data_IF_338319701119
#
_entry.id   IF_338319701119
#
_cell.length_a   1.000
_cell.length_b   1.000
_cell.length_c   1.000
_cell.angle_alpha   90.00
_cell.angle_beta   90.00
_cell.angle_gamma   90.00
#
_symmetry.space_group_name_H-M   'P 1'
#
loop_
_entity.id
_entity.type
_entity.pdbx_description
1 polymer ?
#
# COMPACT_ATOMS: atom_id res chain seq x y z
N UNK A 1 -7.88 5.73 9.70
CA UNK A 1 -6.56 4.72 9.01
C UNK A 1 -4.92 5.06 9.69
N UNK A 2 -4.84 6.41 9.50
CA UNK A 2 -4.05 6.97 10.55
C UNK A 2 -3.80 7.07 11.71
N UNK A 3 -3.63 6.92 12.70
CA UNK A 3 -3.66 6.92 14.20
C UNK A 3 -2.19 7.40 14.64
N UNK A 4 -2.24 8.82 15.29
CA UNK A 4 -0.74 8.61 16.14
C UNK A 4 -0.59 7.76 17.11
N UNK A 5 0.44 6.77 16.65
CA UNK A 5 0.77 5.70 16.85
C UNK A 5 2.28 5.50 17.52
N UNK A 6 2.44 6.01 19.10
CA UNK A 6 3.37 6.34 19.83
C UNK A 6 4.36 5.37 19.20
N UNK A 7 5.37 5.25 18.84
CA UNK A 7 6.40 3.86 18.41
C UNK A 7 7.17 3.99 19.77
N UNK A 8 6.49 3.09 20.49
CA UNK A 8 7.43 2.36 21.74
C UNK A 8 8.19 1.75 21.37
N UNK A 9 9.64 1.81 21.68
CA UNK A 9 10.53 1.51 21.45
C UNK A 9 10.69 0.21 22.12
N UNK A 10 10.09 -0.65 21.68
CA UNK A 10 10.50 -2.14 21.96
C UNK A 10 10.81 -3.15 21.28
N UNK A 11 11.50 -4.05 21.42
CA UNK A 11 12.63 -5.19 20.44
C UNK A 11 11.06 -5.92 19.81
N UNK A 12 10.25 -6.24 19.77
CA UNK A 12 8.74 -6.39 19.31
C UNK A 12 8.60 -5.64 17.54
N UNK A 13 8.13 -4.03 18.46
CA UNK A 13 8.23 -2.94 17.29
C UNK A 13 9.02 -3.06 16.42
N UNK A 14 10.39 -2.85 16.70
CA UNK A 14 11.54 -3.12 15.77
C UNK A 14 11.49 -3.94 15.35
N UNK A 15 11.53 -5.17 15.70
CA UNK A 15 11.30 -6.36 14.61
C UNK A 15 10.28 -6.41 13.81
N UNK A 16 9.19 -5.67 13.87
CA UNK A 16 8.19 -5.59 12.71
C UNK A 16 8.45 -4.71 11.72
N UNK A 17 9.10 -3.51 12.20
CA UNK A 17 9.26 -2.19 11.54
C UNK A 17 10.81 -2.85 10.19
N UNK A 18 11.24 -3.70 11.23
CA UNK A 18 12.55 -4.46 10.10
C UNK A 18 11.89 -5.33 9.08
N UNK A 19 10.96 -6.21 9.45
CA UNK A 19 10.27 -6.75 8.17
C UNK A 19 9.69 -5.91 7.39
N UNK A 20 8.58 -4.84 7.90
CA UNK A 20 7.78 -3.76 7.04
C UNK A 20 8.91 -3.12 6.21
N UNK A 21 10.14 -2.73 6.63
CA UNK A 21 11.47 -2.01 5.63
C UNK A 21 12.16 -2.90 4.44
N UNK A 22 11.82 -4.13 4.46
CA UNK A 22 12.74 -5.11 3.66
C UNK A 22 11.69 -4.68 2.24
N UNK A 23 10.34 -4.07 2.54
CA UNK A 23 8.92 -4.68 1.05
C UNK A 23 9.86 -2.84 0.59
N UNK A 24 10.68 -2.08 0.87
CA UNK A 24 11.24 -1.04 0.22
C UNK A 24 12.56 -0.88 -0.02
N UNK A 25 13.40 -2.23 -0.09
CA UNK A 25 14.49 -2.43 -0.24
C UNK A 25 14.92 -2.93 -1.85
N UNK A 26 15.76 -2.00 -2.59
CA UNK A 26 16.26 -2.45 -3.94
C UNK A 26 17.37 -3.90 -3.98
N UNK A 27 16.84 -4.87 -4.40
CA UNK A 27 17.95 -6.22 -4.99
C UNK A 27 18.51 -5.33 -6.26
N UNK A 28 19.57 -4.81 -6.42
CA UNK A 28 20.33 -4.72 -7.41
C UNK A 28 21.50 -5.53 -8.11
N UNK A 29 21.48 -7.10 -7.18
CA UNK A 29 21.65 -8.59 -7.57
C UNK A 29 21.78 -8.88 -9.14
N UNK A 30 20.48 -8.51 -9.66
CA UNK A 30 20.37 -8.56 -11.08
C UNK A 30 21.03 -7.95 -12.25
N UNK A 31 21.74 -6.78 -12.05
CA UNK A 31 22.66 -5.83 -12.56
C UNK A 31 23.97 -5.47 -12.42
N UNK A 32 24.38 -6.22 -11.56
CA UNK A 32 25.72 -6.86 -11.29
C UNK A 32 26.67 -7.39 -12.77
N UNK A 33 25.28 -8.53 -12.74
CA UNK A 33 25.34 -9.26 -14.06
C UNK A 33 25.38 -9.45 -15.20
N UNK A 34 26.05 -8.03 -15.94
CA UNK A 34 26.64 -7.95 -17.12
C UNK A 34 26.27 -6.61 -17.81
N UNK A 35 25.81 -5.55 -17.11
CA UNK A 35 25.72 -4.19 -18.23
C UNK A 35 26.56 -3.24 -17.01
N UNK A 36 27.73 -2.88 -17.03
CA UNK A 36 28.44 -2.07 -16.45
C UNK A 36 27.95 -0.36 -16.97
N UNK A 37 27.48 -0.10 -17.65
CA UNK A 37 26.84 0.95 -18.33
C UNK A 37 25.29 1.60 -17.34
N UNK A 38 24.78 0.69 -17.06
CA UNK A 38 23.60 0.95 -16.32
C UNK A 38 24.24 0.89 -14.59
N UNK A 39 25.04 -0.06 -14.01
CA UNK A 39 25.34 0.00 -12.97
C UNK A 39 26.32 1.55 -12.42
N UNK A 40 27.09 1.73 -13.77
CA UNK A 40 27.66 3.24 -13.20
C UNK A 40 26.91 4.69 -13.47
N UNK A 41 25.62 4.26 -14.31
CA UNK A 41 24.62 5.30 -14.46
C UNK A 41 23.47 5.17 -13.30
N UNK A 42 23.44 4.38 -12.60
CA UNK A 42 22.56 3.93 -11.43
C UNK A 42 23.57 4.87 -9.67
N UNK A 43 25.31 4.24 -9.95
CA UNK A 43 25.82 5.12 -8.61
C UNK A 43 25.93 6.30 -9.02
N UNK A 44 25.91 6.80 -10.32
CA UNK A 44 26.24 8.18 -10.47
C UNK A 44 25.06 8.57 -10.23
N UNK A 45 23.24 8.31 -10.23
CA UNK A 45 22.10 8.90 -9.64
C UNK A 45 21.85 9.17 -8.45
N UNK A 46 22.38 7.88 -7.60
CA UNK A 46 22.66 7.67 -6.36
C UNK A 46 23.65 8.25 -5.08
N UNK A 47 24.22 8.84 -6.42
CA UNK A 47 24.96 9.41 -5.78
C UNK A 47 24.34 11.35 -4.77
N UNK A 48 25.38 12.02 -3.62
CA UNK A 48 24.40 12.99 -3.37
C UNK A 48 24.20 14.20 -4.39
N UNK A 49 24.90 14.64 -5.26
CA UNK A 49 24.88 15.24 -6.54
C UNK A 49 23.65 14.74 -7.50
N UNK A 50 23.83 13.41 -7.94
CA UNK A 50 22.65 13.06 -8.68
C UNK A 50 21.28 12.82 -8.43
N UNK A 51 21.23 12.90 -7.10
CA UNK A 51 19.82 12.49 -5.85
C UNK A 51 19.51 14.39 -6.17
N UNK A 52 20.27 15.23 -5.38
CA UNK A 52 20.17 16.81 -5.80
C UNK A 52 19.69 17.00 -7.37
N UNK A 53 20.34 16.44 -8.05
CA UNK A 53 19.47 16.75 -9.52
C UNK A 53 18.42 16.37 -9.95
N UNK A 54 18.34 14.75 -9.27
CA UNK A 54 17.02 14.23 -9.37
C UNK A 54 15.75 15.12 -8.92
N UNK A 55 15.82 15.72 -7.57
CA UNK A 55 14.91 15.92 -6.80
C UNK A 55 14.99 17.89 -7.74
N UNK A 56 15.93 18.21 -8.71
CA UNK A 56 16.21 19.72 -9.01
C UNK A 56 14.97 19.50 -10.22
N UNK A 57 15.07 18.43 -10.84
CA UNK A 57 13.89 18.07 -12.40
C UNK A 57 12.96 18.03 -11.33
N UNK A 58 12.63 17.51 -10.50
CA UNK A 58 11.26 17.60 -9.78
C UNK A 58 10.89 18.86 -9.27
N UNK A 59 11.33 20.06 -9.39
CA UNK A 59 11.23 21.44 -8.75
C UNK A 59 9.97 21.41 -8.30
N UNK A 60 9.85 22.32 -7.49
CA UNK A 60 7.97 22.73 -7.02
C UNK A 60 7.03 23.12 -7.95
N UNK A 61 7.85 23.66 -9.06
CA UNK A 61 6.60 23.77 -10.23
C UNK A 61 6.25 22.76 -11.35
N UNK A 62 6.79 21.89 -10.96
CA UNK A 62 7.08 20.70 -11.69
C UNK A 62 6.10 19.62 -11.03
N UNK A 63 6.50 19.34 -9.47
CA UNK A 63 5.46 18.74 -8.65
C UNK A 63 4.51 18.90 -8.34
N UNK A 64 4.09 20.64 -8.57
CA UNK A 64 2.73 20.98 -9.02
C UNK A 64 1.56 20.71 -9.78
N UNK A 65 2.68 21.04 -10.95
CA UNK A 65 1.73 20.56 -12.30
C UNK A 65 1.11 18.98 -12.38
N UNK A 66 2.66 18.35 -11.87
CA UNK A 66 1.81 16.92 -11.80
C UNK A 66 0.73 16.40 -10.88
N UNK A 67 0.73 17.48 -9.96
CA UNK A 67 -0.41 17.07 -8.74
C UNK A 67 -1.70 17.43 -9.17
N UNK A 68 -1.53 18.81 -9.89
CA UNK A 68 -2.98 19.40 -10.50
C UNK A 68 -3.30 18.74 -11.83
N UNK A 69 -2.45 17.97 -12.89
CA UNK A 69 -2.39 17.00 -13.76
C UNK A 69 -3.12 15.64 -13.28
N UNK A 70 -2.26 14.96 -12.42
CA UNK A 70 -2.89 14.07 -11.31
C UNK A 70 -4.31 14.16 -10.75
N UNK A 71 -4.61 15.49 -10.61
CA UNK A 71 -6.45 15.68 -10.10
C UNK A 71 -7.24 15.58 -11.02
N UNK A 72 -6.98 16.55 -12.37
CA UNK A 72 -7.29 15.93 -13.53
C UNK A 72 -7.96 14.69 -14.36
N UNK A 73 -6.98 13.69 -13.86
CA UNK A 73 -6.63 12.28 -14.63
C UNK A 73 -8.22 11.53 -13.46
N UNK A 74 -7.34 11.85 -12.12
CA UNK A 74 -8.79 11.24 -10.65
C UNK A 74 -10.26 12.02 -11.08
N UNK A 75 -10.23 13.18 -11.76
CA UNK A 75 -11.61 13.62 -12.05
C UNK A 75 -12.41 13.22 -12.98
N UNK A 76 -11.39 13.02 -14.21
CA UNK A 76 -11.60 12.35 -15.18
C UNK A 76 -12.27 10.76 -14.91
N UNK A 77 -11.50 9.98 -14.77
CA UNK A 77 -12.17 8.87 -13.96
C UNK A 77 -13.52 8.67 -13.12
N UNK A 78 -13.53 9.32 -12.24
CA UNK A 78 -14.80 9.70 -11.11
C UNK A 78 -15.99 10.04 -11.69
N UNK A 79 -15.31 10.69 -12.62
CA UNK A 79 -16.88 12.04 -13.57
C UNK A 79 -18.32 11.43 -13.31
N UNK A 80 -18.35 10.09 -13.54
CA UNK A 80 -19.73 9.45 -13.47
C UNK A 80 -20.38 9.35 -12.09
N UNK A 81 -19.40 9.35 -10.80
CA UNK A 81 -20.00 9.43 -9.89
C UNK A 81 -20.35 11.22 -9.44
N UNK A 82 -21.89 11.81 -9.33
CA UNK A 82 -22.51 12.60 -8.80
C UNK A 82 -21.35 13.37 -7.65
N UNK A 83 -20.89 14.56 -7.34
CA UNK A 83 -20.28 15.22 -6.10
C UNK A 83 -19.61 14.01 -5.62
N UNK A 84 -18.75 13.77 -6.11
CA UNK A 84 -17.65 12.74 -5.10
C UNK A 84 -17.07 13.63 -4.68
N UNK A 85 -16.58 15.08 -4.78
CA UNK A 85 -15.43 16.18 -3.88
C UNK A 85 -15.84 17.28 -4.33
N UNK A 86 -16.03 18.19 -3.39
CA UNK A 86 -16.61 19.97 -4.44
C UNK A 86 -14.88 20.63 -4.16
N UNK A 87 -14.64 21.55 -5.27
CA UNK A 87 -13.84 22.48 -5.71
C UNK A 87 -13.10 22.47 -4.72
N UNK A 88 -13.29 22.77 -3.31
CA UNK A 88 -12.43 23.75 -2.10
C UNK A 88 -11.71 22.09 -1.76
N UNK A 89 -12.43 20.81 -1.46
CA UNK A 89 -11.87 19.85 -0.58
C UNK A 89 -10.57 18.85 -2.50
N UNK A 90 -11.16 19.04 -2.97
CA UNK A 90 -10.24 19.03 -4.74
C UNK A 90 -8.91 19.60 -4.21
N UNK A 91 -9.03 20.91 -4.07
CA UNK A 91 -7.97 21.91 -4.16
C UNK A 91 -6.91 21.19 -2.74
N UNK A 92 -7.33 20.99 -1.70
CA UNK A 92 -6.86 20.81 -0.54
C UNK A 92 -6.15 19.57 -0.90
N UNK A 93 -6.51 18.50 -1.60
CA UNK A 93 -6.16 17.22 -1.74
C UNK A 93 -4.90 17.33 -2.56
N UNK A 94 -5.24 18.24 -3.63
CA UNK A 94 -4.08 18.40 -4.48
C UNK A 94 -2.78 19.13 -3.84
N UNK A 95 -3.01 20.14 -2.80
CA UNK A 95 -1.75 20.63 -2.33
C UNK A 95 -1.40 19.77 -0.85
N UNK A 96 -1.97 19.02 -0.76
CA UNK A 96 -1.36 17.89 0.48
C UNK A 96 -0.43 16.61 -0.66
N UNK A 97 -1.35 16.44 -1.41
CA UNK A 97 -0.23 15.24 -2.31
C UNK A 97 0.90 16.11 -2.90
N UNK A 98 1.11 17.68 -3.36
CA UNK A 98 2.34 18.61 -3.35
C UNK A 98 3.24 18.57 -1.98
N UNK A 99 2.98 18.63 -0.92
CA UNK A 99 3.79 18.90 0.38
C UNK A 99 3.97 17.45 0.74
N UNK A 100 3.46 16.22 0.42
CA UNK A 100 3.90 15.10 0.76
C UNK A 100 5.02 14.70 -0.41
N UNK A 101 4.98 14.76 -1.51
CA UNK A 101 6.46 14.68 -2.27
C UNK A 101 7.33 15.66 -2.20
N UNK A 102 7.07 16.99 -2.14
CA UNK A 102 8.43 18.12 -1.23
C UNK A 102 8.61 17.11 -0.49
N UNK A 103 8.02 17.03 1.18
CA UNK A 103 8.58 16.56 1.70
C UNK A 103 9.77 15.06 1.67
N UNK A 104 9.11 13.78 0.63
CA UNK A 104 9.48 12.72 0.12
C UNK A 104 11.37 13.44 -0.56
N UNK A 105 11.17 14.47 -1.38
CA UNK A 105 12.53 14.28 -2.30
C UNK A 105 13.59 15.42 -1.35
N UNK A 106 12.66 16.10 0.24
CA UNK A 106 13.50 16.65 0.56
C UNK A 106 14.46 15.34 1.12
N UNK A 107 13.78 14.57 1.95
CA UNK A 107 14.26 13.39 2.39
C UNK A 107 15.13 12.21 1.71
N UNK A 108 14.80 12.03 0.46
CA UNK A 108 15.61 11.41 -0.67
C UNK A 108 17.05 11.93 -1.31
N UNK A 109 16.76 13.63 -0.77
CA UNK A 109 18.26 14.32 -1.56
C UNK A 109 19.46 13.83 -0.70
N UNK A 110 18.54 14.25 1.13
CA UNK A 110 19.61 13.68 2.14
C UNK A 110 19.97 12.53 2.18
N UNK A 111 19.43 11.36 1.31
CA UNK A 111 20.59 10.23 1.53
C UNK A 111 21.31 9.97 1.06
N UNK A 112 22.60 9.62 0.96
CA UNK A 112 23.51 9.01 -0.26
C UNK A 112 24.07 7.52 -0.10
N UNK A 113 24.35 7.62 -0.91
CA UNK A 113 25.12 5.60 -1.04
C UNK A 113 25.97 5.58 -0.14
N UNK A 114 27.03 6.11 0.59
CA UNK A 114 27.81 6.18 1.51
C UNK A 114 27.25 5.79 2.74
N UNK A 115 25.89 6.35 3.22
CA UNK A 115 24.73 6.44 4.28
C UNK A 115 24.26 4.79 4.12
N UNK A 116 24.18 4.47 3.40
CA UNK A 116 22.62 3.41 2.81
C UNK A 116 23.20 1.66 2.17
N UNK A 117 24.34 1.81 1.87
CA UNK A 117 24.72 0.25 1.62
C UNK A 117 24.75 -0.38 2.68
N UNK A 118 23.55 -1.51 2.33
CA UNK A 118 24.00 -2.92 3.40
C UNK A 118 24.39 -3.98 2.19
N UNK A 119 25.86 -3.85 2.87
CA UNK A 119 26.53 -5.26 2.19
C UNK A 119 26.10 -6.54 2.83
N UNK A 120 25.04 -6.64 2.04
CA UNK A 120 24.57 -8.65 2.61
C UNK A 120 25.86 -9.33 2.18
N UNK A 121 26.45 -9.76 2.92
CA UNK A 121 27.80 -11.02 3.16
C UNK A 121 26.78 -12.20 3.08
N UNK A 122 26.41 -12.63 2.07
CA UNK A 122 26.29 -13.95 2.03
C UNK A 122 27.68 -14.72 0.99
N UNK A 123 28.29 -15.59 1.49
CA UNK A 123 29.68 -15.96 1.06
C UNK A 123 29.44 -16.23 -0.48
N UNK A 124 30.75 -15.62 -1.13
CA UNK A 124 31.16 -15.60 -2.73
C UNK A 124 30.52 -14.97 -3.43
N UNK A 125 29.18 -14.37 -3.03
CA UNK A 125 28.97 -12.95 -4.15
C UNK A 125 28.08 -11.91 -2.94
N UNK A 126 28.96 -11.17 -3.05
CA UNK A 126 28.36 -9.60 -2.70
C UNK A 126 27.44 -8.96 -3.31
N UNK A 127 26.13 -9.07 -2.68
CA UNK A 127 25.06 -8.52 -3.04
C UNK A 127 24.90 -6.86 -2.91
N UNK A 128 24.74 -6.09 -3.54
CA UNK A 128 25.13 -4.55 -2.76
C UNK A 128 22.83 -4.39 -2.79
N UNK A 129 22.62 -4.65 -1.95
CA UNK A 129 21.14 -3.58 -1.20
C UNK A 129 21.02 -2.54 -1.15
N UNK A 130 20.17 -1.48 -1.87
CA UNK A 130 19.74 -0.07 -1.31
C UNK A 130 18.67 -0.20 -0.72
N UNK A 131 18.52 -0.11 0.49
CA UNK A 131 17.15 0.52 1.32
C UNK A 131 16.78 1.94 0.87
N UNK A 132 15.72 2.07 1.09
CA UNK A 132 15.34 3.78 1.79
C UNK A 132 15.73 3.85 3.16
N UNK A 133 16.58 4.94 3.50
CA UNK A 133 17.20 4.90 5.11
C UNK A 133 15.99 4.93 5.78
N UNK A 134 15.92 5.07 6.85
CA UNK A 134 15.17 4.49 7.97
C UNK A 134 13.19 4.71 7.62
N UNK A 135 12.66 3.79 8.05
CA UNK A 135 11.23 3.59 7.88
C UNK A 135 10.53 4.50 8.59
N UNK A 136 11.22 4.42 9.62
CA UNK A 136 11.01 4.91 11.09
C UNK A 136 10.76 6.30 10.69
N UNK A 137 12.11 7.07 10.38
CA UNK A 137 12.85 8.23 9.63
C UNK A 137 11.55 9.10 8.59
N UNK A 138 11.33 8.07 7.74
CA UNK A 138 10.10 8.60 6.63
C UNK A 138 8.86 8.72 7.23
N UNK A 139 8.31 7.64 8.03
CA UNK A 139 7.28 7.70 8.87
C UNK A 139 7.16 8.81 9.78
N UNK A 140 7.91 9.37 10.45
CA UNK A 140 7.73 10.34 11.43
C UNK A 140 7.80 11.64 10.87
N UNK A 141 8.51 11.99 9.77
CA UNK A 141 8.63 13.21 8.66
C UNK A 141 7.51 13.42 8.16
N UNK A 142 6.60 12.05 7.72
CA UNK A 142 5.53 12.69 6.82
C UNK A 142 4.16 12.30 7.89
N UNK A 143 4.34 12.20 8.87
CA UNK A 143 3.04 11.80 9.96
C UNK A 143 2.24 12.93 10.23
N UNK A 144 3.24 13.67 10.54
CA UNK A 144 1.63 15.59 10.26
C UNK A 144 1.24 15.62 9.26
N UNK A 145 1.73 15.59 8.08
CA UNK A 145 1.33 15.77 7.14
C UNK A 145 -0.01 15.55 6.89
N UNK A 146 0.39 13.69 7.09
CA UNK A 146 -0.65 12.84 6.97
C UNK A 146 -1.89 12.72 7.80
N UNK A 147 -1.55 13.13 9.05
CA UNK A 147 -2.85 13.57 10.18
C UNK A 147 -3.29 14.39 9.97
N UNK A 148 -2.76 15.81 9.76
CA UNK A 148 -3.74 16.97 9.15
C UNK A 148 -4.65 16.69 8.22
N UNK A 149 -4.25 16.34 7.20
CA UNK A 149 -5.30 15.83 5.85
C UNK A 149 -6.11 14.82 6.48
N UNK A 150 -5.74 13.51 7.34
CA UNK A 150 -7.19 12.71 7.22
C UNK A 150 -8.21 13.51 8.42
N UNK A 151 -7.30 14.87 9.40
CA UNK A 151 -7.97 15.42 10.16
C UNK A 151 -9.27 16.07 9.11
N UNK A 152 -9.19 16.72 8.19
CA UNK A 152 -10.10 17.67 7.28
C UNK A 152 -10.98 16.51 6.82
N UNK A 153 -10.26 15.27 6.24
CA UNK A 153 -11.36 14.08 5.39
C UNK A 153 -12.23 13.54 6.61
N UNK A 154 -11.81 13.79 7.28
CA UNK A 154 -12.99 13.22 8.88
C UNK A 154 -13.79 14.36 9.24
N UNK A 155 -13.77 15.31 8.45
CA UNK A 155 -14.56 16.42 9.09
C UNK A 155 -15.49 17.12 7.80
N UNK A 156 -14.92 16.53 6.46
CA UNK A 156 -16.15 16.31 5.81
C UNK A 156 -17.15 15.53 5.81
N UNK A 157 -16.89 14.08 6.52
CA UNK A 157 -17.69 13.23 6.61
C UNK A 157 -17.75 12.15 5.24
N UNK A 158 -17.10 12.59 4.38
CA UNK A 158 -17.44 11.75 2.84
C UNK A 158 -15.68 11.15 2.75
N UNK A 159 -16.13 9.83 3.06
CA UNK A 159 -15.17 8.78 2.73
C UNK A 159 -14.59 8.59 1.68
N UNK A 160 -15.65 9.44 0.24
CA UNK A 160 -15.24 9.04 -1.23
C UNK A 160 -14.28 9.89 -1.13
N UNK A 161 -13.84 10.54 -1.00
CA UNK A 161 -12.27 11.79 -0.54
C UNK A 161 -11.20 10.59 -0.63
N UNK A 162 -11.01 9.96 0.45
CA UNK A 162 -9.88 8.94 0.26
C UNK A 162 -9.64 7.80 -0.72
N UNK A 163 -10.53 7.99 -1.41
CA UNK A 163 -10.39 6.54 -2.47
C UNK A 163 -9.84 7.64 -3.94
N UNK A 164 -10.23 8.92 -3.90
CA UNK A 164 -10.05 9.70 -4.46
C UNK A 164 -8.61 9.86 -4.51
N UNK A 165 -8.24 10.35 -3.21
CA UNK A 165 -6.58 10.51 -2.46
C UNK A 165 -5.74 9.39 -3.54
N UNK A 166 -6.00 7.76 -2.71
CA UNK A 166 -4.99 6.59 -2.76
C UNK A 166 -5.28 7.10 -4.74
N UNK A 167 -6.21 7.18 -5.58
CA UNK A 167 -5.67 7.29 -6.93
C UNK A 167 -5.18 8.56 -7.20
N UNK A 168 -5.40 9.91 -6.88
CA UNK A 168 -4.99 11.01 -7.44
C UNK A 168 -3.21 11.05 -6.71
N UNK A 169 -2.85 10.29 -5.59
CA UNK A 169 -1.21 10.01 -5.62
C UNK A 169 -0.72 8.52 -6.35
N UNK A 170 -1.18 7.96 -7.05
CA UNK A 170 -0.70 6.84 -8.11
C UNK A 170 -0.88 7.47 -9.45
N UNK A 171 -1.81 8.59 -9.67
CA UNK A 171 -1.69 9.16 -11.12
C UNK A 171 -0.64 10.35 -10.73
N UNK A 172 0.32 11.20 -9.62
CA UNK A 172 0.97 11.78 -9.11
C UNK A 172 2.16 11.45 -9.61
N UNK A 173 1.89 9.92 -8.98
CA UNK A 173 3.74 9.07 -8.97
C UNK A 173 4.02 8.39 -10.35
N UNK A 174 3.03 8.32 -11.24
CA UNK A 174 3.22 8.03 -12.74
C UNK A 174 3.58 9.28 -13.57
N UNK A 175 3.04 9.87 -12.83
CA UNK A 175 3.46 11.74 -13.40
C UNK A 175 5.12 11.69 -13.33
N UNK A 176 5.44 11.87 -12.10
CA UNK A 176 6.64 11.86 -11.43
C UNK A 176 7.75 11.76 -12.36
N UNK A 177 7.24 10.03 -12.15
CA UNK A 177 8.24 8.64 -13.22
C UNK A 177 8.50 8.98 -14.19
N UNK A 178 7.39 9.18 -14.91
CA UNK A 178 7.30 9.87 -16.22
C UNK A 178 9.00 10.70 -16.79
N UNK A 179 8.92 11.73 -15.91
CA UNK A 179 9.86 12.75 -15.70
C UNK A 179 11.69 12.49 -15.43
N UNK A 180 11.88 10.81 -15.48
CA UNK A 180 12.59 10.72 -14.93
C UNK A 180 13.24 9.99 -15.69
N UNK A 181 14.75 9.29 -16.00
CA UNK A 181 15.71 8.51 -16.24
C UNK A 181 15.76 7.06 -15.57
N UNK A 182 15.51 6.13 -16.14
CA UNK A 182 15.34 4.75 -15.29
C UNK A 182 15.94 4.39 -14.65
N UNK A 183 17.52 4.88 -13.94
CA UNK A 183 18.03 5.05 -12.69
C UNK A 183 17.56 5.65 -12.11
N UNK A 184 16.70 7.09 -12.02
CA UNK A 184 16.30 7.74 -11.11
C UNK A 184 14.83 6.85 -11.01
N UNK A 185 14.31 6.40 -11.69
CA UNK A 185 12.63 5.83 -11.46
C UNK A 185 12.98 4.21 -10.59
N UNK A 186 14.91 3.62 -10.94
CA UNK A 186 14.50 2.90 -9.98
C UNK A 186 14.89 3.01 -8.34
N UNK A 187 15.88 4.67 -8.03
CA UNK A 187 16.01 5.05 -7.16
C UNK A 187 14.82 5.65 -6.24
N UNK A 188 13.76 6.45 -6.63
CA UNK A 188 12.82 6.71 -6.64
C UNK A 188 11.82 6.03 -5.82
N UNK A 189 11.52 5.05 -6.92
CA UNK A 189 9.94 4.04 -6.59
C UNK A 189 9.65 3.72 -5.20
N UNK A 190 10.74 3.28 -4.62
CA UNK A 190 10.62 3.04 -3.14
C UNK A 190 9.99 3.90 -2.19
N UNK A 191 10.07 4.94 -2.40
CA UNK A 191 9.79 6.36 -1.73
C UNK A 191 8.41 6.77 -1.96
N UNK A 192 8.64 5.83 -3.29
CA UNK A 192 6.88 6.31 -3.96
C UNK A 192 5.55 5.27 -3.19
N UNK A 193 6.46 4.16 -3.79
CA UNK A 193 5.81 3.15 -2.71
C UNK A 193 5.09 3.08 -1.21
N UNK A 194 6.52 3.76 -0.64
CA UNK A 194 6.48 3.61 0.96
C UNK A 194 4.97 4.81 0.82
N UNK A 195 5.03 6.34 0.53
CA UNK A 195 4.01 7.22 0.66
C UNK A 195 2.61 6.40 0.33
N UNK A 196 2.65 5.60 -0.87
CA UNK A 196 1.38 4.80 -1.29
C UNK A 196 0.81 3.37 -0.22
N UNK A 197 1.52 3.10 0.54
CA UNK A 197 1.39 2.07 1.46
C UNK A 197 0.78 2.83 2.55
N UNK A 198 1.79 3.82 3.19
CA UNK A 198 1.72 4.39 4.11
C UNK A 198 0.29 5.40 4.66
N UNK A 199 -0.14 5.49 3.36
CA UNK A 199 -1.88 6.19 2.78
C UNK A 199 -2.35 5.48 2.94
N UNK A 200 -2.60 4.16 2.46
CA UNK A 200 -3.57 2.99 2.16
C UNK A 200 -3.38 1.97 2.78
N UNK A 201 -2.55 1.81 3.64
CA UNK A 201 -2.57 0.85 4.80
C UNK A 201 -1.79 0.91 6.20
N UNK A 202 -2.35 0.65 7.36
CA UNK A 202 -2.03 0.90 8.43
C UNK A 202 -1.00 0.13 9.13
N UNK A 203 -0.03 0.29 7.96
CA UNK A 203 1.41 -0.82 8.54
C UNK A 203 2.48 -0.45 10.02
N UNK A 204 2.51 0.81 10.27
CA UNK A 204 2.65 1.36 10.94
C UNK A 204 2.15 1.14 12.17
N UNK A 205 0.94 1.65 12.20
CA UNK A 205 -0.15 1.13 13.24
C UNK A 205 0.17 -0.24 13.81
N UNK A 206 0.18 -1.52 12.53
CA UNK A 206 0.17 -2.80 12.97
C UNK A 206 2.30 -3.29 13.72
N UNK A 207 2.79 -2.50 13.07
CA UNK A 207 4.60 -2.68 13.91
C UNK A 207 3.96 -1.92 15.02
N UNK A 208 3.39 -0.74 15.43
CA UNK A 208 2.81 -0.33 16.81
C UNK A 208 2.05 -1.27 18.01
N UNK A 209 1.20 -1.92 17.28
CA UNK A 209 0.32 -2.64 18.33
C UNK A 209 1.08 -3.81 18.58
N UNK A 210 2.19 -3.91 17.81
CA UNK A 210 3.18 -5.01 18.76
C UNK A 210 4.08 -5.20 20.07
N UNK A 211 4.25 -3.54 20.24
CA UNK A 211 4.40 -3.27 21.61
C UNK A 211 3.79 -3.89 22.58
N UNK A 212 2.44 -4.31 22.76
CA UNK A 212 2.04 -5.15 23.65
C UNK A 212 2.75 -6.84 23.80
N UNK A 213 3.10 -7.11 22.90
CA UNK A 213 3.69 -8.85 22.68
C UNK A 213 5.07 -9.07 22.97
N UNK A 214 5.29 -9.74 23.88
CA UNK A 214 6.87 -10.28 24.04
C UNK A 214 7.44 -10.99 22.89
N UNK A 215 8.40 -10.90 22.67
CA UNK A 215 9.37 -11.37 21.77
C UNK A 215 9.26 -13.00 21.86
N UNK A 216 8.39 -13.68 20.76
CA UNK A 216 8.36 -15.21 20.94
C UNK A 216 7.00 -15.55 20.86
N UNK A 217 5.58 -14.65 21.36
CA UNK A 217 4.40 -14.73 21.73
C UNK A 217 4.05 -15.38 20.20
N UNK A 218 2.94 -16.17 20.36
CA UNK A 218 2.64 -17.16 19.11
C UNK A 218 2.15 -16.30 18.25
N UNK A 219 1.61 -14.89 18.11
CA UNK A 219 0.96 -14.02 17.32
C UNK A 219 2.14 -12.77 16.72
N UNK A 220 2.92 -12.92 17.27
CA UNK A 220 3.74 -11.94 16.91
C UNK A 220 5.15 -13.40 16.09
N UNK A 221 5.01 -14.29 16.30
CA UNK A 221 5.96 -15.54 15.61
C UNK A 221 5.14 -15.31 14.68
N UNK A 222 3.87 -15.70 14.25
CA UNK A 222 3.07 -15.36 12.94
C UNK A 222 3.31 -14.61 12.27
N UNK A 223 2.97 -13.33 12.96
CA UNK A 223 3.05 -12.21 11.38
C UNK A 223 4.60 -11.94 11.30
N UNK A 224 5.59 -12.56 11.92
CA UNK A 224 6.90 -12.30 11.54
C UNK A 224 6.91 -12.88 10.68
N UNK A 225 6.48 -14.50 10.47
CA UNK A 225 6.80 -15.41 9.62
C UNK A 225 5.78 -15.16 8.15
N UNK A 226 4.73 -13.92 8.64
CA UNK A 226 3.66 -13.76 7.51
C UNK A 226 3.88 -12.34 6.53
N UNK A 227 4.74 -11.47 7.51
CA UNK A 227 4.87 -10.28 6.61
C UNK A 227 5.74 -9.79 5.68
N UNK A 228 6.81 -10.73 5.65
CA UNK A 228 7.84 -11.00 4.45
C UNK A 228 7.11 -11.51 3.02
N UNK A 229 6.12 -12.31 3.37
CA UNK A 229 4.95 -13.23 2.14
C UNK A 229 3.80 -12.43 2.18
N UNK A 230 3.55 -11.50 2.07
CA UNK A 230 1.80 -10.64 1.93
C UNK A 230 2.08 -10.72 0.23
N UNK A 231 3.20 -9.93 -0.10
CA UNK A 231 3.36 -9.64 -1.84
C UNK A 231 3.11 -11.54 -2.04
N UNK A 232 3.42 -12.27 -1.99
CA UNK A 232 3.39 -13.14 -2.78
C UNK A 232 1.90 -14.06 -2.50
N UNK A 233 1.49 -14.08 -1.57
CA UNK A 233 -0.30 -14.01 -1.07
C UNK A 233 -0.99 -13.26 -1.90
N UNK A 234 -0.36 -12.03 -1.97
CA UNK A 234 -1.32 -11.18 -2.86
C UNK A 234 -1.43 -11.46 -4.03
N UNK A 235 -0.19 -11.92 -4.44
CA UNK A 235 0.12 -12.46 -6.25
C UNK A 235 -0.34 -13.63 -6.59
N UNK A 236 -0.56 -14.20 -5.67
CA UNK A 236 -1.44 -15.62 -5.67
C UNK A 236 -2.85 -15.88 -5.56
N UNK A 237 -3.12 -15.18 -4.66
CA UNK A 237 -4.60 -14.63 -4.73
C UNK A 237 -5.33 -14.04 -6.25
N UNK A 238 -4.21 -12.79 -6.63
CA UNK A 238 -5.32 -12.25 -7.99
C UNK A 238 -4.72 -13.24 -8.87
N UNK A 239 -4.00 -14.19 -9.08
CA UNK A 239 -3.79 -14.92 -10.15
C UNK A 239 -4.83 -15.74 -10.20
N UNK A 240 -5.63 -16.00 -8.84
CA UNK A 240 -6.50 -17.63 -8.77
C UNK A 240 -7.68 -16.58 -9.24
N UNK A 241 -7.91 -15.17 -8.60
CA UNK A 241 -9.01 -13.99 -9.34
C UNK A 241 -9.56 -14.19 -10.31
N UNK A 242 -8.28 -14.20 -11.29
CA UNK A 242 -8.12 -13.78 -12.25
C UNK A 242 -8.92 -15.68 -13.13
N UNK A 243 -7.92 -16.55 -12.56
CA UNK A 243 -9.04 -17.51 -13.34
C UNK A 243 -10.40 -18.02 -12.71
N UNK A 244 -11.16 -17.38 -11.83
CA UNK A 244 -12.32 -17.74 -11.30
C UNK A 244 -13.14 -16.77 -11.89
N UNK A 245 -12.67 -15.25 -11.89
CA UNK A 245 -13.56 -14.30 -12.99
C UNK A 245 -13.09 -13.54 -14.54
N UNK A 246 -12.64 -14.88 -15.16
CA UNK A 246 -12.65 -14.50 -16.92
C UNK A 246 -12.80 -13.48 -17.14
N UNK A 247 -14.16 -13.28 -17.02
CA UNK A 247 -14.63 -12.00 -17.85
C UNK A 247 -15.10 -10.62 -16.90
N UNK A 248 -14.36 -10.73 -15.56
CA UNK A 248 -14.83 -9.49 -14.91
C UNK A 248 -14.24 -7.84 -15.77
N UNK A 249 -14.61 -7.20 -16.02
CA UNK A 249 -14.40 -6.23 -16.18
C UNK A 249 -15.22 -4.85 -15.50
N UNK A 250 -14.05 -3.54 -14.89
CA UNK A 250 -14.07 -2.62 -14.63
C UNK A 250 -14.42 -1.64 -15.39
N UNK A 251 -14.54 -0.09 -15.50
CA UNK A 251 -14.36 0.55 -16.14
C UNK A 251 -12.83 1.16 -16.62
N UNK A 252 -12.14 1.04 -15.98
CA UNK A 252 -10.28 0.60 -16.00
C UNK A 252 -9.94 -0.33 -16.57
N UNK A 253 -11.00 -1.23 -17.18
CA UNK A 253 -10.75 -2.39 -17.73
C UNK A 253 -10.81 -3.74 -17.37
N UNK A 254 -10.18 -5.02 -17.89
CA UNK A 254 -10.36 -5.90 -17.35
C UNK A 254 -9.51 -6.31 -16.05
N UNK A 255 -9.20 -7.25 -15.39
CA UNK A 255 -7.93 -7.97 -14.52
C UNK A 255 -6.72 -7.44 -15.20
N UNK A 256 -6.69 -7.94 -16.06
CA UNK A 256 -5.71 -8.44 -16.66
C UNK A 256 -4.83 -6.84 -16.99
N UNK A 257 -5.79 -5.64 -17.04
CA UNK A 257 -5.04 -4.44 -16.82
C UNK A 257 -3.78 -4.25 -16.44
N UNK A 258 -3.09 -3.73 -16.63
CA UNK A 258 -2.07 -3.32 -15.83
C UNK A 258 -2.17 -2.14 -14.39
N UNK A 259 -3.59 -1.39 -15.15
CA UNK A 259 -3.80 -0.80 -13.95
C UNK A 259 -4.96 -1.32 -12.97
N UNK A 260 -5.32 -2.03 -13.35
CA UNK A 260 -6.43 -3.01 -12.36
C UNK A 260 -5.70 -4.18 -11.88
N UNK A 261 -4.21 -4.34 -12.25
CA UNK A 261 -3.75 -5.73 -11.61
C UNK A 261 -2.92 -4.19 -10.33
N UNK A 262 -2.51 -3.42 -10.56
CA UNK A 262 -2.22 -3.04 -9.66
C UNK A 262 -2.77 -2.32 -8.54
N UNK A 263 -4.28 -1.86 -8.63
CA UNK A 263 -4.80 -1.52 -7.96
C UNK A 263 -5.52 -2.65 -7.13
N UNK A 264 -5.69 -3.97 -7.92
CA UNK A 264 -6.46 -5.43 -7.18
C UNK A 264 -5.13 -5.90 -6.03
N UNK A 265 -3.61 -5.71 -6.29
CA UNK A 265 -2.91 -5.90 -5.70
C UNK A 265 -2.87 -4.95 -4.28
N UNK A 266 -2.54 -3.88 -4.57
CA UNK A 266 -3.04 -2.94 -3.29
C UNK A 266 -3.77 -3.33 -2.61
N UNK A 267 -5.10 -3.00 -2.82
CA UNK A 267 -6.43 -3.85 -2.14
C UNK A 267 -6.10 -5.22 -1.57
N UNK A 268 -5.08 -6.26 -2.00
CA UNK A 268 -4.91 -6.95 -1.22
C UNK A 268 -3.94 -7.18 0.07
N UNK A 269 -3.26 -6.46 -0.60
CA UNK A 269 -1.82 -5.84 0.65
C UNK A 269 -3.00 -5.16 1.80
N UNK A 270 -3.60 -4.30 1.42
CA UNK A 270 -4.62 -3.50 2.34
C UNK A 270 -5.24 -4.53 3.64
N UNK A 271 -6.19 -5.38 3.13
CA UNK A 271 -6.58 -6.34 3.95
C UNK A 271 -5.99 -7.08 4.17
N UNK A 272 -4.59 -7.33 4.33
CA UNK A 272 -3.85 -8.59 4.75
C UNK A 272 -3.44 -7.45 6.25
N UNK A 273 -3.45 -6.00 5.89
CA UNK A 273 -2.62 -5.15 6.81
C UNK A 273 -3.71 -5.37 7.58
N UNK A 274 -5.02 -5.21 7.59
CA UNK A 274 -5.89 -4.78 8.75
C UNK A 274 -6.35 -6.35 8.90
N UNK A 275 -6.01 -7.42 8.39
CA UNK A 275 -6.24 -8.99 9.49
C UNK A 275 -5.33 -8.64 10.48
N UNK A 276 -4.05 -8.67 10.00
CA UNK A 276 -2.82 -8.51 10.94
C UNK A 276 -3.09 -7.08 12.21
N UNK A 277 -3.46 -6.21 11.96
CA UNK A 277 -3.86 -5.27 12.79
C UNK A 277 -5.21 -5.75 13.52
N UNK A 278 -6.00 -6.48 13.18
CA UNK A 278 -7.13 -7.17 14.41
C UNK A 278 -6.21 -7.97 14.89
N UNK A 279 -5.73 -8.55 14.78
CA UNK A 279 -4.87 -9.42 15.13
C UNK A 279 -4.28 -9.49 16.70
N UNK A 280 -3.17 -8.28 16.02
CA UNK A 280 -2.63 -7.29 17.04
C UNK A 280 -3.38 -6.55 18.57
N UNK A 281 -4.13 -6.15 17.76
CA UNK A 281 -5.68 -5.87 18.72
C UNK A 281 -6.69 -6.46 18.97
N UNK A 282 -6.90 -7.77 19.15
CA UNK A 282 -7.50 -8.98 19.87
C UNK A 282 -9.12 -8.11 19.08
N UNK A 283 -9.26 -7.65 17.78
CA UNK A 283 -10.72 -6.94 17.64
C UNK A 283 -10.73 -6.58 16.45
N UNK A 284 -12.01 -6.83 16.05
CA UNK A 284 -12.56 -6.78 14.39
C UNK A 284 -13.27 -5.06 14.32
N UNK A 285 -12.51 -4.44 15.15
CA UNK A 285 -12.96 -2.93 15.44
C UNK A 285 -12.42 -2.25 14.07
N UNK A 286 -10.71 -2.32 13.59
CA UNK A 286 -10.08 -2.01 12.63
C UNK A 286 -11.23 -2.09 10.91
N UNK A 287 -11.17 -3.36 11.12
CA UNK A 287 -11.95 -3.89 9.79
C UNK A 287 -13.13 -3.03 9.82
N UNK A 288 -13.88 -3.23 10.72
CA UNK A 288 -15.76 -2.87 10.69
C UNK A 288 -15.61 -0.95 10.61
N UNK A 289 -14.48 -0.53 11.64
CA UNK A 289 -15.14 0.96 11.78
C UNK A 289 -13.84 1.64 10.41
N UNK A 290 -12.94 0.88 9.80
CA UNK A 290 -11.94 1.67 9.29
C UNK A 290 -12.20 1.09 7.52
N UNK A 291 -11.77 -0.24 7.61
CA UNK A 291 -11.73 -0.70 6.28
C UNK A 291 -12.90 -1.60 5.43
N UNK A 292 -14.19 -1.42 6.10
CA UNK A 292 -15.78 -1.68 5.68
C UNK A 292 -15.89 -0.47 4.88
N UNK A 293 -15.87 0.96 5.48
CA UNK A 293 -16.36 2.15 4.81
C UNK A 293 -15.89 2.55 3.75
N UNK A 294 -14.25 1.90 3.62
CA UNK A 294 -14.05 2.32 2.36
C UNK A 294 -14.80 1.77 1.45
N UNK A 295 -14.63 0.29 1.85
CA UNK A 295 -14.81 -0.90 0.62
C UNK A 295 -16.23 -0.44 0.45
N UNK A 296 -17.37 -0.53 0.75
CA UNK A 296 -18.51 0.00 0.65
C UNK A 296 -19.00 1.22 -0.33
N UNK A 297 -18.18 2.42 -0.30
CA UNK A 297 -18.19 3.70 -1.18
C UNK A 297 -17.01 3.43 -2.40
N UNK A 298 -16.36 2.47 -2.55
CA UNK A 298 -15.72 1.85 -3.65
C UNK A 298 -17.03 1.45 -4.41
N UNK A 299 -17.67 0.31 -3.60
CA UNK A 299 -18.46 -0.44 -4.88
C UNK A 299 -19.87 -0.33 -4.87
N UNK A 300 -20.38 0.81 -3.80
CA UNK A 300 -21.55 1.34 -4.52
C UNK A 300 -21.02 2.89 -5.70
N UNK A 301 -20.12 3.34 -5.56
CA UNK A 301 -19.69 4.08 -6.39
C UNK A 301 -19.09 4.30 -7.76
N UNK A 302 -18.63 2.23 -7.74
CA UNK A 302 -17.83 1.79 -8.73
C UNK A 302 -18.14 0.78 -9.27
N UNK A 303 -20.00 0.34 -9.10
CA UNK A 303 -20.61 -0.48 -9.52
C UNK A 303 -20.10 -2.13 -9.99
N UNK A 304 -18.65 -2.31 -8.97
CA UNK A 304 -18.42 -3.57 -8.43
C UNK A 304 -19.40 -4.71 -8.19
N UNK A 305 -19.04 -5.74 -9.20
CA UNK A 305 -20.64 -7.04 -8.22
C UNK A 305 -19.91 -7.18 -6.68
N UNK A 306 -20.80 -7.05 -5.71
CA UNK A 306 -20.46 -7.62 -4.59
C UNK A 306 -19.80 -8.97 -4.78
N UNK A 307 -20.82 -9.71 -5.29
CA UNK A 307 -20.05 -11.26 -5.81
C UNK A 307 -18.61 -11.29 -6.22
N UNK A 308 -17.68 -10.41 -6.23
CA UNK A 308 -16.29 -10.23 -6.21
C UNK A 308 -15.74 -9.86 -4.91
N UNK A 309 -16.40 -9.08 -4.22
CA UNK A 309 -16.04 -9.11 -2.47
C UNK A 309 -15.98 -10.54 -1.81
N UNK A 310 -17.09 -11.45 -1.66
CA UNK A 310 -17.16 -12.64 -1.22
C UNK A 310 -15.90 -13.66 -1.88
N UNK A 311 -16.21 -13.99 -2.98
CA UNK A 311 -14.78 -14.72 -3.34
C UNK A 311 -13.38 -14.01 -3.22
N UNK A 312 -13.36 -12.85 -3.12
CA UNK A 312 -11.93 -11.93 -2.72
C UNK A 312 -11.58 -12.37 -1.39
N UNK A 313 -12.54 -12.25 -0.53
CA UNK A 313 -12.34 -12.65 0.76
C UNK A 313 -12.08 -13.87 1.34
N UNK A 314 -12.64 -15.23 0.43
CA UNK A 314 -12.90 -16.76 0.37
C UNK A 314 -10.96 -16.38 -0.10
N UNK A 315 -10.95 -16.34 -1.32
CA UNK A 315 -9.64 -16.89 -1.90
C UNK A 315 -8.29 -15.95 -1.36
N UNK A 316 -8.13 -15.11 -0.55
CA UNK A 316 -7.33 -14.53 0.79
C UNK A 316 -7.14 -15.45 1.99
N UNK A 317 -8.23 -15.12 2.41
CA UNK A 317 -8.43 -15.91 3.40
C UNK A 317 -7.99 -17.78 3.05
N UNK A 318 -8.13 -18.54 2.23
CA UNK A 318 -7.83 -19.85 2.24
C UNK A 318 -6.11 -19.60 1.67
N UNK A 319 -5.69 -18.81 0.88
CA UNK A 319 -4.42 -18.46 0.46
C UNK A 319 -3.58 -18.24 1.80
N UNK A 320 -4.32 -17.28 2.97
CA UNK A 320 -3.44 -17.03 4.09
C UNK A 320 -3.49 -18.30 5.24
N UNK A 321 -4.43 -19.16 5.26
CA UNK A 321 -4.85 -20.75 6.07
C UNK A 321 -3.48 -21.53 5.63
N UNK A 322 -2.92 -21.47 3.99
CA UNK A 322 -2.81 -22.22 3.80
C UNK A 322 -0.93 -21.95 4.15
N UNK A 323 -0.74 -20.80 4.57
CA UNK A 323 1.05 -21.05 4.62
C UNK A 323 1.51 -20.73 6.36
N UNK A 324 0.60 -21.57 6.92
CA UNK A 324 0.07 -21.32 8.59
C UNK A 324 0.34 -22.65 8.84
N UNK A 325 0.77 -22.81 9.65
CA UNK A 325 1.04 -24.47 10.29
C UNK A 325 -0.79 -24.38 11.01
N UNK A 326 -1.37 -25.67 11.61
CA UNK A 326 -2.34 -25.60 12.73
C UNK A 326 -2.75 -25.33 13.84
N UNK A 327 -1.69 -25.20 14.66
CA UNK A 327 -1.66 -24.06 15.53
C UNK A 327 -1.82 -22.41 15.84
N UNK A 328 -0.93 -21.78 14.17
CA UNK A 328 -1.15 -20.57 13.84
C UNK A 328 -2.62 -20.71 13.41
N UNK A 329 -3.24 -21.63 12.50
CA UNK A 329 -4.62 -21.48 12.26
C UNK A 329 -5.83 -20.83 12.77
N UNK A 330 -5.33 -21.56 14.27
CA UNK A 330 -6.55 -21.59 15.22
C UNK A 330 -6.51 -19.84 15.98
N UNK A 331 -5.53 -19.38 15.84
CA UNK A 331 -4.82 -18.04 16.23
C UNK A 331 -5.49 -17.14 15.23
N UNK A 332 -5.64 -17.27 13.67
CA UNK A 332 -6.14 -16.59 12.72
C UNK A 332 -7.90 -16.83 12.27
N UNK A 333 -7.74 -17.97 12.07
CA UNK A 333 -9.05 -18.37 11.62
C UNK A 333 -10.27 -17.58 12.36
N UNK A 334 -10.36 -16.95 13.72
CA UNK A 334 -11.40 -15.73 14.08
C UNK A 334 -11.10 -14.61 13.17
N UNK A 335 -10.04 -14.03 13.22
CA UNK A 335 -9.91 -12.89 11.97
C UNK A 335 -10.33 -12.99 10.18
N UNK A 336 -10.00 -14.10 9.99
CA UNK A 336 -10.22 -14.75 8.49
C UNK A 336 -12.02 -14.91 8.31
N UNK A 337 -12.92 -15.85 9.80
CA UNK A 337 -14.45 -15.62 9.34
C UNK A 337 -14.84 -14.58 9.67
N UNK A 338 -14.11 -13.54 11.20
CA UNK A 338 -14.80 -12.29 11.39
C UNK A 338 -14.78 -10.92 9.99
N UNK A 339 -13.47 -11.15 9.05
CA UNK A 339 -13.83 -10.23 7.62
C UNK A 339 -15.33 -10.81 7.18
N UNK A 340 -15.19 -12.08 7.09
CA UNK A 340 -15.78 -13.14 5.38
C UNK A 340 -17.47 -12.51 6.57
N UNK A 341 -17.39 -12.89 7.33
CA UNK A 341 -18.99 -12.23 8.17
C UNK A 341 -19.17 -10.73 7.80
N UNK A 342 -18.38 -10.06 8.13
CA UNK A 342 -18.41 -8.35 8.20
C UNK A 342 -19.03 -8.19 6.99
N UNK A 343 -17.83 -8.27 5.99
CA UNK A 343 -18.73 -7.81 4.27
C UNK A 343 -19.65 -9.04 4.01
N UNK A 344 -20.18 -10.09 4.44
CA UNK A 344 -21.10 -11.10 4.08
C UNK A 344 -22.61 -10.32 4.27
N UNK A 345 -22.70 -9.65 5.82
CA UNK A 345 -23.85 -8.93 6.50
C UNK A 345 -23.73 -7.84 5.73
N UNK A 346 -22.90 -7.15 5.18
CA UNK A 346 -23.12 -5.46 4.45
C UNK A 346 -23.78 -5.94 2.94
N UNK A 347 -23.09 -6.83 2.31
CA UNK A 347 -23.51 -7.39 1.19
C UNK A 347 -24.85 -7.58 1.13
N UNK A 348 -25.73 -8.69 2.38
CA UNK A 348 -26.80 -8.44 2.48
C UNK A 348 -27.89 -7.51 2.96
N UNK A 349 -27.00 -6.33 4.01
CA UNK A 349 -27.89 -5.09 4.03
C UNK A 349 -28.18 -3.93 2.48
N UNK A 350 -27.25 -4.30 1.41
CA UNK A 350 -27.27 -3.60 0.53
C UNK A 350 -28.35 -4.17 -1.14
N UNK A 351 -28.66 -5.31 -0.23
CA UNK A 351 -29.92 -6.24 -1.04
C UNK A 351 -29.37 -6.66 -1.94
N UNK A 352 -28.04 -7.21 -1.96
CA UNK A 352 -27.49 -7.82 -3.21
C UNK A 352 -28.14 -9.29 -2.75
N UNK A 353 -29.39 -9.88 -3.46
CA UNK A 353 -29.67 -11.44 -3.53
C UNK A 353 -28.87 -11.87 -4.24
N UNK A 354 -28.70 -13.58 -3.00
CA UNK A 354 -28.06 -14.51 -4.32
C UNK A 354 -28.61 -14.96 -5.65
N UNK A 355 -27.59 -14.71 -6.59
CA UNK A 355 -28.27 -15.66 -7.68
C UNK A 355 -28.37 -16.85 -7.02
N UNK A 356 -29.51 -17.99 -6.93
CA UNK A 356 -29.19 -19.20 -6.98
C UNK A 356 -28.73 -19.58 -8.27
N UNK A 357 -27.67 -20.41 -8.28
CA UNK A 357 -27.00 -21.29 -8.61
C UNK A 357 -28.39 -22.20 -9.22
N UNK A 358 -28.85 -22.35 -10.46
CA UNK A 358 -30.10 -22.97 -10.61
C UNK A 358 -29.44 -24.21 -11.17
N UNK A 359 -29.30 -24.94 -10.64
CA UNK A 359 -29.44 -26.44 -11.81
C UNK A 359 -29.87 -26.82 -12.74
N UNK A 360 -29.43 -26.96 -13.88
CA UNK A 360 -29.72 -27.70 -14.30
C UNK A 360 -29.83 -29.53 -14.64
N UNK A 361 -30.56 -29.42 -14.87
CA UNK A 361 -31.06 -30.83 -13.85
C UNK A 361 -30.80 -32.01 -15.41
#
# INVERSE_FOLDING_TARGET
MLKTSPTVKTASVERLLNLWSQRFILNLSSLSSGNLSLYSSLQAAASAEGRALTAAKLKDNVLDVNCQMAWIQTKALYGYIPNVLDLSEARLITQFAFRIYRKLLEIYQQQSLENNVLTIRVEENSVSVLAIAAVEELSTALEPILMVFQEQHLASKDWRALGFMTTQLNFSNKLILKKLTPPEKVLLTPYLKFVEEQIAMPWHRVCAAAAKYELGSPMLVLLQQMLPVCEDIAQSVYRRLVELLPNHRSRRGGLSDPEVTYSCLRDLNMFQAYIWLCLLEESMTPLKKELLPLCEMVVQGVEIPWEMTEKWCQVLGDEMMSRVNPEQQDLLLPYIEGMQQIFFKERKRLGVRQESVGGVI
#
